data_IF_252656380052
#
_entry.id   IF_252656380052
#
_cell.length_a   1.000
_cell.length_b   1.000
_cell.length_c   1.000
_cell.angle_alpha   90.00
_cell.angle_beta   90.00
_cell.angle_gamma   90.00
#
_symmetry.space_group_name_H-M   'P 1'
#
loop_
_entity.id
_entity.type
_entity.pdbx_description
1 polymer ?
#
# COMPACT_ATOMS: atom_id res chain seq x y z
N UNK A 1 30.84 10.01 3.93
CA UNK A 1 29.91 10.72 3.43
C UNK A 1 28.78 10.36 3.38
N UNK A 2 27.91 11.81 3.83
CA UNK A 2 26.27 11.61 4.55
C UNK A 2 25.51 11.20 3.49
N UNK A 3 24.89 10.31 4.24
CA UNK A 3 23.06 10.42 3.33
C UNK A 3 22.02 11.24 3.28
N UNK A 4 21.54 11.86 2.30
CA UNK A 4 20.27 13.11 1.97
C UNK A 4 19.20 11.97 1.46
N UNK A 5 18.47 11.45 2.84
CA UNK A 5 16.87 11.25 1.84
C UNK A 5 16.02 12.42 2.27
N UNK A 6 14.78 12.19 1.51
CA UNK A 6 13.76 12.88 0.95
C UNK A 6 13.16 13.82 -0.04
N UNK A 7 12.17 13.64 -0.90
CA UNK A 7 11.21 13.28 -0.59
C UNK A 7 10.04 13.70 -1.67
N UNK A 8 9.57 13.07 -2.49
CA UNK A 8 8.74 13.42 -3.86
C UNK A 8 7.39 13.78 -3.12
N UNK A 9 6.70 14.82 -3.49
CA UNK A 9 5.53 15.34 -3.20
C UNK A 9 5.12 15.75 -4.47
N UNK A 10 4.15 15.16 -4.53
CA UNK A 10 2.90 15.09 -5.77
C UNK A 10 1.77 16.19 -5.25
N UNK A 11 2.10 17.80 -5.62
CA UNK A 11 1.12 19.01 -5.98
C UNK A 11 0.53 18.86 -6.81
N UNK A 12 -0.62 18.75 -6.76
CA UNK A 12 -2.20 18.93 -7.82
C UNK A 12 -2.83 20.11 -7.55
N UNK A 13 -2.13 21.29 -8.02
CA UNK A 13 -2.60 22.69 -8.07
C UNK A 13 -3.75 23.14 -9.35
N UNK A 14 -5.11 22.80 -9.05
CA UNK A 14 -6.17 23.14 -10.02
C UNK A 14 -6.88 24.52 -9.15
N UNK A 15 -7.05 25.85 -10.05
CA UNK A 15 -6.89 26.73 -10.01
C UNK A 15 -8.27 27.31 -10.65
N UNK A 16 -9.44 27.65 -9.97
CA UNK A 16 -11.09 28.01 -11.23
C UNK A 16 -11.39 29.20 -9.73
N UNK A 17 -11.08 30.10 -10.70
CA UNK A 17 -11.62 31.39 -9.59
C UNK A 17 -13.24 31.72 -10.16
N UNK A 18 -13.99 32.28 -9.51
CA UNK A 18 -14.97 33.26 -9.57
C UNK A 18 -15.42 34.54 -8.65
N UNK A 19 -15.83 35.17 -8.58
CA UNK A 19 -16.04 36.24 -7.78
C UNK A 19 -17.81 36.51 -7.68
N UNK A 20 -17.95 36.18 -6.45
CA UNK A 20 -19.22 37.33 -5.99
C UNK A 20 -19.58 36.92 -4.51
N UNK A 21 -19.77 37.99 -3.77
CA UNK A 21 -20.55 37.73 -2.52
C UNK A 21 -21.41 36.84 -1.36
N UNK A 22 -20.91 35.77 -0.85
CA UNK A 22 -21.64 35.16 0.27
C UNK A 22 -20.97 34.57 1.21
N UNK A 23 -20.10 35.79 2.15
CA UNK A 23 -19.20 35.82 2.94
C UNK A 23 -19.37 35.20 4.58
N UNK A 24 -20.62 35.12 4.94
CA UNK A 24 -21.61 34.29 5.93
C UNK A 24 -21.74 32.78 6.43
N UNK A 25 -22.22 32.38 5.64
CA UNK A 25 -22.41 30.90 5.45
C UNK A 25 -21.47 29.85 5.61
N UNK A 26 -20.09 29.67 4.89
CA UNK A 26 -18.79 29.46 4.63
C UNK A 26 -17.85 29.68 6.06
N UNK A 27 -18.25 30.53 7.01
CA UNK A 27 -17.15 30.45 8.12
C UNK A 27 -17.94 30.15 9.42
N UNK A 28 -19.34 29.95 9.34
CA UNK A 28 -20.20 29.55 10.26
C UNK A 28 -20.24 27.62 10.46
N UNK A 29 -20.30 27.27 8.89
CA UNK A 29 -19.95 26.11 8.27
C UNK A 29 -18.72 25.26 8.57
N UNK A 30 -17.72 26.41 8.55
CA UNK A 30 -16.08 25.68 8.66
C UNK A 30 -15.94 25.84 9.69
N UNK A 31 -16.57 26.88 11.14
CA UNK A 31 -16.18 26.33 12.45
C UNK A 31 -17.23 25.39 13.12
N UNK A 32 -18.42 25.08 12.34
CA UNK A 32 -18.79 23.62 12.94
C UNK A 32 -18.44 22.57 12.68
N UNK A 33 -17.53 22.48 11.59
CA UNK A 33 -16.47 21.28 11.06
C UNK A 33 -15.27 21.58 12.15
N UNK A 34 -14.84 22.18 12.37
CA UNK A 34 -13.51 22.67 13.32
C UNK A 34 -14.01 21.99 14.69
N UNK A 35 -15.14 22.37 15.29
CA UNK A 35 -15.45 21.73 16.30
C UNK A 35 -15.99 20.58 16.65
N UNK A 36 -16.18 19.46 15.29
CA UNK A 36 -16.70 18.44 14.87
C UNK A 36 -15.42 17.67 14.94
N UNK A 37 -14.29 17.66 14.22
CA UNK A 37 -13.05 17.48 13.92
C UNK A 37 -12.50 17.46 15.41
N UNK A 38 -12.55 18.66 16.46
CA UNK A 38 -11.99 18.29 17.29
C UNK A 38 -12.68 17.60 18.42
N UNK A 39 -13.25 17.40 18.30
CA UNK A 39 -14.58 16.05 19.07
C UNK A 39 -13.99 14.71 18.65
N UNK A 40 -13.90 14.30 17.27
CA UNK A 40 -13.58 13.42 16.54
C UNK A 40 -12.18 13.04 16.92
N UNK A 41 -11.26 13.86 17.33
CA UNK A 41 -9.79 14.03 17.66
C UNK A 41 -9.77 13.45 19.55
N UNK A 42 -10.93 14.26 20.31
CA UNK A 42 -10.75 13.39 21.66
C UNK A 42 -11.15 12.61 21.51
N UNK A 43 -12.53 11.74 21.10
CA UNK A 43 -12.98 10.56 21.23
C UNK A 43 -11.98 9.30 20.70
N UNK A 44 -11.44 9.81 19.61
CA UNK A 44 -10.10 9.12 19.69
C UNK A 44 -8.63 8.67 19.91
N UNK A 45 -8.67 9.70 20.78
CA UNK A 45 -7.69 9.53 21.95
C UNK A 45 -8.08 8.98 22.88
N UNK A 46 -9.08 9.01 23.52
CA UNK A 46 -10.22 8.30 24.46
C UNK A 46 -10.12 7.18 24.49
N UNK A 47 -10.20 6.46 23.43
CA UNK A 47 -10.38 5.15 22.84
C UNK A 47 -9.05 4.59 23.00
N UNK A 48 -8.14 5.41 22.22
CA UNK A 48 -6.47 5.05 22.54
C UNK A 48 -6.29 5.07 23.63
N UNK A 49 -6.56 5.38 24.70
CA UNK A 49 -6.37 5.50 26.15
C UNK A 49 -6.95 4.45 26.60
N UNK A 50 -8.09 4.13 26.37
CA UNK A 50 -9.07 2.96 26.83
C UNK A 50 -8.36 1.39 26.30
N UNK A 51 -7.74 1.16 24.96
CA UNK A 51 -7.41 0.25 24.52
C UNK A 51 -6.03 0.20 25.13
N UNK A 52 -5.06 1.14 25.49
CA UNK A 52 -3.45 0.80 26.57
C UNK A 52 -3.92 0.42 27.62
N UNK A 53 -5.01 0.99 28.00
CA UNK A 53 -5.52 0.12 29.67
C UNK A 53 -6.12 -1.23 29.17
N UNK A 54 -6.86 -1.56 28.75
CA UNK A 54 -7.15 -2.52 28.48
C UNK A 54 -6.00 -3.81 27.91
N UNK A 55 -4.72 -3.41 27.15
CA UNK A 55 -3.91 -4.38 26.68
C UNK A 55 -3.02 -4.39 28.00
N UNK A 56 -2.97 -3.19 28.79
CA UNK A 56 -2.19 -3.56 30.21
C UNK A 56 -2.73 -4.49 31.43
N UNK A 57 -3.73 -4.72 31.10
CA UNK A 57 -4.84 -5.41 32.41
C UNK A 57 -5.04 -6.62 31.78
N UNK A 58 -4.45 -7.12 30.52
CA UNK A 58 -4.85 -8.77 29.50
C UNK A 58 -3.59 -9.38 29.80
N UNK A 59 -2.41 -9.60 30.60
CA UNK A 59 -1.29 -10.23 30.95
C UNK A 59 -2.24 -11.25 32.22
N UNK A 60 -1.90 -12.15 31.56
CA UNK A 60 -2.30 -13.74 32.36
C UNK A 60 -1.26 -14.04 33.19
N UNK A 61 -1.32 -14.25 34.34
CA UNK A 61 -0.47 -15.02 34.62
C UNK A 61 -0.16 -16.58 34.85
N UNK A 62 1.13 -16.88 34.64
CA UNK A 62 1.53 -18.48 34.01
C UNK A 62 1.13 -19.13 34.39
N UNK A 63 0.60 -19.97 33.30
CA UNK A 63 0.80 -21.41 33.36
C UNK A 63 1.76 -22.20 32.19
N UNK A 64 2.77 -23.13 32.80
CA UNK A 64 3.79 -23.44 31.92
C UNK A 64 3.41 -23.87 30.61
N UNK A 65 4.02 -23.38 29.92
CA UNK A 65 3.99 -23.26 28.67
C UNK A 65 5.08 -24.38 27.97
N UNK A 66 4.54 -25.30 26.90
CA UNK A 66 5.43 -26.29 26.64
C UNK A 66 6.53 -25.69 26.11
N UNK A 67 7.83 -26.11 25.80
CA UNK A 67 9.38 -25.38 25.14
C UNK A 67 8.91 -24.60 24.01
N UNK A 68 9.23 -23.30 24.28
CA UNK A 68 9.40 -21.92 24.00
C UNK A 68 9.75 -22.27 21.97
N UNK A 69 8.43 -22.55 21.09
CA UNK A 69 9.13 -22.50 20.22
C UNK A 69 9.76 -21.12 19.69
N UNK A 70 11.42 -20.98 19.04
CA UNK A 70 11.81 -20.13 18.69
C UNK A 70 10.72 -18.62 18.25
N UNK A 71 10.46 -17.38 19.02
CA UNK A 71 9.72 -16.64 18.64
C UNK A 71 10.20 -16.16 17.44
N UNK A 72 9.20 -15.86 16.59
CA UNK A 72 9.02 -15.36 15.58
C UNK A 72 10.06 -13.94 15.34
N UNK A 73 10.92 -13.51 15.15
CA UNK A 73 11.81 -12.89 15.48
C UNK A 73 11.81 -12.08 13.40
N UNK A 74 11.41 -10.71 13.63
CA UNK A 74 11.95 -10.06 12.03
C UNK A 74 13.59 -9.43 12.29
N UNK A 75 14.29 -9.90 11.19
CA UNK A 75 15.57 -9.54 11.17
C UNK A 75 15.67 -8.28 10.41
N UNK A 76 16.19 -7.27 11.86
CA UNK A 76 16.06 -5.68 11.33
C UNK A 76 17.23 -6.05 10.29
N UNK A 77 16.14 -4.66 9.43
CA UNK A 77 16.78 -4.73 7.76
C UNK A 77 15.60 -4.01 6.52
N UNK A 78 15.71 -3.83 5.73
CA UNK A 78 15.14 -3.31 4.90
C UNK A 78 14.57 -4.52 3.90
N UNK A 79 15.14 -5.89 4.13
CA UNK A 79 14.44 -6.74 3.79
C UNK A 79 13.06 -7.69 4.90
N UNK A 80 12.40 -7.99 4.07
CA UNK A 80 11.38 -8.95 5.25
C UNK A 80 11.38 -10.58 5.49
N UNK A 81 12.46 -10.64 6.38
CA UNK A 81 12.66 -11.65 6.69
C UNK A 81 12.49 -12.20 8.08
N UNK A 82 11.50 -13.39 7.95
CA UNK A 82 11.26 -13.75 9.61
C UNK A 82 12.09 -15.24 10.25
N UNK A 83 12.72 -15.05 11.17
CA UNK A 83 13.39 -16.40 11.62
C UNK A 83 12.35 -17.69 12.31
N UNK A 84 11.85 -18.19 11.44
CA UNK A 84 10.86 -19.19 11.83
C UNK A 84 11.34 -20.64 12.53
N UNK A 85 10.93 -21.19 13.49
CA UNK A 85 11.47 -22.86 13.82
C UNK A 85 12.87 -23.11 13.70
N UNK A 86 13.97 -21.78 13.85
CA UNK A 86 15.61 -22.30 13.71
C UNK A 86 15.57 -22.18 12.21
N UNK A 87 14.87 -21.99 11.26
CA UNK A 87 15.05 -21.46 9.87
C UNK A 87 14.88 -19.97 9.61
N UNK A 88 14.91 -19.59 8.80
CA UNK A 88 14.61 -18.24 7.97
C UNK A 88 13.65 -18.24 6.71
N UNK A 89 12.43 -17.26 7.14
CA UNK A 89 11.72 -17.14 5.70
C UNK A 89 11.64 -15.53 5.08
N UNK A 90 12.13 -15.77 3.51
CA UNK A 90 12.19 -14.27 3.09
C UNK A 90 10.55 -14.21 2.15
N UNK A 91 9.98 -13.01 2.69
CA UNK A 91 9.13 -12.33 1.87
C UNK A 91 9.89 -11.21 0.57
N UNK A 92 9.63 -11.83 -0.73
CA UNK A 92 10.44 -10.80 -1.81
C UNK A 92 9.26 -10.32 -2.84
N UNK A 93 9.94 -9.83 -3.86
CA UNK A 93 8.53 -9.38 -5.09
C UNK A 93 9.63 -8.62 -6.02
N UNK A 94 8.91 -8.56 -7.13
CA UNK A 94 9.10 -6.93 -7.80
C UNK A 94 7.88 -6.82 -7.96
N UNK A 95 7.95 -4.91 -8.50
CA UNK A 95 6.64 -4.50 -9.29
C UNK A 95 7.16 -4.10 -10.20
N UNK A 96 6.75 -3.87 -11.42
CA UNK A 96 7.07 -3.40 -12.67
C UNK A 96 6.03 -2.95 -13.10
N UNK A 97 5.41 -1.26 -13.25
CA UNK A 97 4.34 -1.12 -13.54
C UNK A 97 4.78 0.18 -14.65
N UNK A 98 3.79 -0.12 -15.33
CA UNK A 98 4.24 1.19 -16.81
C UNK A 98 2.51 2.37 -17.02
N UNK A 99 3.06 3.27 -17.29
CA UNK A 99 1.53 4.19 -17.59
C UNK A 99 1.89 4.61 -19.51
N UNK A 100 0.99 3.64 -20.28
CA UNK A 100 1.60 3.79 -21.56
C UNK A 100 -0.31 4.79 -22.12
N UNK A 101 0.30 5.34 -22.97
CA UNK A 101 -0.80 6.05 -23.97
C UNK A 101 -0.88 5.33 -25.36
N UNK A 102 -2.27 4.77 -25.36
CA UNK A 102 -2.05 3.40 -26.97
C UNK A 102 -3.59 4.33 -27.64
N UNK A 103 -2.71 3.95 -28.91
CA UNK A 103 -4.20 4.48 -30.07
C UNK A 103 -4.22 3.47 -31.15
N UNK A 104 -5.03 3.61 -31.43
CA UNK A 104 -5.67 2.20 -32.44
C UNK A 104 -5.00 2.49 -34.01
N UNK A 105 -4.86 3.72 -34.51
CA UNK A 105 -4.32 4.43 -35.26
C UNK A 105 -5.73 5.02 -36.30
N UNK A 106 -7.12 4.77 -35.45
CA UNK A 106 -7.64 5.03 -36.81
C UNK A 106 -8.79 6.11 -36.57
N UNK A 107 -8.21 7.15 -35.99
CA UNK A 107 -8.27 8.34 -36.27
C UNK A 107 -8.45 8.86 -37.71
N UNK A 108 -9.54 9.88 -37.77
CA UNK A 108 -9.86 10.06 -39.21
C UNK A 108 -9.89 9.34 -39.90
N UNK A 109 -10.02 8.01 -40.04
CA UNK A 109 -10.24 6.45 -41.20
C UNK A 109 -11.86 6.81 -41.51
N UNK A 110 -11.83 6.35 -42.42
CA UNK A 110 -13.27 6.15 -43.16
C UNK A 110 -13.38 4.81 -43.42
N UNK A 111 -14.74 4.23 -43.21
CA UNK A 111 -14.87 2.59 -43.45
C UNK A 111 -16.29 2.45 -44.83
N UNK A 112 -16.45 2.29 -45.90
CA UNK A 112 -17.52 2.75 -46.54
C UNK A 112 -18.62 4.24 -46.88
N UNK A 113 -17.15 4.98 -46.49
CA UNK A 113 -17.27 6.61 -46.41
C UNK A 113 -17.87 6.97 -45.22
N UNK A 114 -18.31 6.31 -44.46
CA UNK A 114 -18.51 6.86 -43.24
C UNK A 114 -17.24 7.14 -42.35
N UNK A 115 -17.46 7.59 -40.93
CA UNK A 115 -15.97 7.64 -39.56
C UNK A 115 -15.98 6.55 -38.97
N UNK A 116 -14.97 5.47 -39.03
CA UNK A 116 -14.77 4.42 -37.71
C UNK A 116 -15.01 4.97 -36.71
N UNK A 117 -15.86 3.72 -36.28
CA UNK A 117 -16.84 4.19 -34.89
C UNK A 117 -16.17 3.91 -33.84
N UNK A 118 -15.94 4.60 -32.53
CA UNK A 118 -15.39 4.48 -31.75
C UNK A 118 -14.53 5.28 -31.13
N UNK A 119 -13.99 4.40 -29.73
CA UNK A 119 -12.38 5.86 -29.08
C UNK A 119 -11.36 5.36 -29.57
N UNK A 120 -11.12 6.31 -30.80
CA UNK A 120 -10.25 6.03 -32.00
C UNK A 120 -8.75 7.34 -31.23
N UNK A 121 -8.79 7.75 -30.42
CA UNK A 121 -7.71 8.98 -30.12
C UNK A 121 -7.11 8.07 -29.12
N UNK A 122 -6.22 8.80 -28.61
CA UNK A 122 -4.99 8.56 -27.68
C UNK A 122 -6.08 7.66 -25.94
N UNK A 123 -5.80 6.34 -25.58
CA UNK A 123 -5.96 5.73 -24.30
C UNK A 123 -5.07 5.84 -23.79
N UNK A 124 -5.02 6.52 -22.34
CA UNK A 124 -4.17 5.96 -21.38
C UNK A 124 -4.54 4.39 -20.84
N UNK A 125 -3.42 4.10 -20.16
CA UNK A 125 -3.30 2.32 -19.55
C UNK A 125 -2.41 2.58 -18.85
N UNK A 126 -2.98 1.63 -17.63
CA UNK A 126 -1.66 1.33 -16.87
C UNK A 126 -1.76 -0.31 -16.43
N UNK A 127 -0.58 -0.68 -16.64
CA UNK A 127 -0.01 -1.70 -17.51
C UNK A 127 1.15 -2.63 -16.25
N UNK A 128 1.37 -3.64 -16.11
CA UNK A 128 2.07 -4.12 -15.31
C UNK A 128 2.89 -5.50 -16.15
N UNK A 129 4.20 -5.24 -15.88
CA UNK A 129 5.12 -6.46 -16.76
C UNK A 129 5.83 -7.48 -15.88
N UNK A 130 5.60 -8.72 -16.08
CA UNK A 130 6.41 -9.63 -15.01
C UNK A 130 6.41 -9.25 -13.40
N UNK A 131 5.42 -8.44 -12.48
CA UNK A 131 5.46 -8.06 -11.39
C UNK A 131 4.59 -9.42 -10.81
N UNK A 132 5.60 -9.66 -9.46
CA UNK A 132 5.62 -10.64 -9.00
C UNK A 132 5.85 -10.45 -7.50
N UNK A 133 5.40 -11.53 -6.50
CA UNK A 133 5.74 -11.93 -4.89
C UNK A 133 5.62 -13.20 -4.36
N UNK A 134 6.89 -13.92 -4.02
CA UNK A 134 7.01 -14.61 -3.37
C UNK A 134 7.64 -14.90 -1.87
N UNK A 135 7.52 -15.70 -1.22
CA UNK A 135 8.14 -16.32 -0.26
C UNK A 135 9.17 -17.68 -0.28
N UNK A 136 10.29 -17.25 0.32
CA UNK A 136 11.31 -18.29 -0.08
C UNK A 136 11.55 -18.30 1.69
N UNK A 137 11.86 -20.05 1.37
CA UNK A 137 12.93 -19.94 2.72
C UNK A 137 13.23 -21.39 3.03
N UNK A 138 14.23 -21.43 4.32
CA UNK A 138 14.92 -22.84 4.48
C UNK A 138 14.83 -23.27 5.68
N UNK A 139 15.48 -24.54 5.86
CA UNK A 139 14.89 -24.71 7.17
C UNK A 139 15.75 -25.86 7.53
N UNK A 140 16.66 -26.08 8.23
CA UNK A 140 17.44 -27.43 8.38
C UNK A 140 16.71 -28.63 8.55
N UNK A 141 16.90 -29.82 8.45
CA UNK A 141 16.63 -31.53 8.16
C UNK A 141 17.33 -32.09 9.31
N UNK A 142 18.43 -31.96 8.76
CA UNK A 142 19.47 -32.90 9.75
C UNK A 142 20.79 -31.73 9.67
N UNK A 143 21.54 -32.12 10.24
CA UNK A 143 23.09 -30.76 10.71
C UNK A 143 23.89 -30.84 9.88
N UNK A 144 23.81 -31.45 8.60
CA UNK A 144 24.46 -31.19 7.15
C UNK A 144 23.60 -31.44 6.01
N UNK A 145 22.07 -31.60 6.63
CA UNK A 145 20.96 -31.40 5.26
C UNK A 145 20.02 -30.10 5.94
N UNK A 146 19.89 -29.34 4.87
CA UNK A 146 18.74 -28.04 4.65
C UNK A 146 17.67 -28.17 3.20
N UNK A 147 16.74 -28.23 3.49
CA UNK A 147 15.36 -28.28 2.83
C UNK A 147 14.96 -26.06 2.82
N UNK A 148 14.88 -26.60 1.33
CA UNK A 148 14.82 -24.95 1.06
C UNK A 148 13.66 -25.06 -0.16
N UNK A 149 12.39 -24.14 0.19
CA UNK A 149 11.45 -23.80 -0.28
C UNK A 149 11.46 -22.50 -0.99
N UNK A 150 10.04 -22.38 -2.22
CA UNK A 150 10.02 -21.06 -2.94
C UNK A 150 8.44 -21.30 -3.10
N UNK A 151 7.59 -20.41 -3.29
CA UNK A 151 6.57 -20.22 -3.58
C UNK A 151 6.36 -18.62 -4.08
N UNK A 152 5.85 -18.78 -5.12
CA UNK A 152 5.96 -17.28 -6.38
C UNK A 152 5.23 -17.14 -6.43
N UNK A 153 4.26 -16.02 -6.99
CA UNK A 153 2.80 -15.95 -7.74
C UNK A 153 2.98 -14.37 -8.39
N UNK A 154 2.93 -14.31 -9.92
CA UNK A 154 2.57 -13.14 -10.59
C UNK A 154 1.11 -12.41 -9.98
N UNK A 155 1.50 -10.51 -10.04
CA UNK A 155 0.72 -9.82 -9.73
C UNK A 155 0.11 -8.95 -11.13
N UNK A 156 -0.59 -8.45 -11.25
CA UNK A 156 -1.42 -7.95 -12.82
C UNK A 156 -2.05 -6.30 -12.28
N UNK A 157 -1.28 -5.47 -12.43
CA UNK A 157 -1.95 -4.09 -12.81
C UNK A 157 -2.46 -3.83 -14.25
N UNK A 158 -3.76 -3.81 -13.69
CA UNK A 158 -4.38 -2.95 -15.34
C UNK A 158 -5.29 -1.70 -15.13
N UNK A 159 -5.33 -0.94 -15.59
CA UNK A 159 -6.53 0.22 -15.70
C UNK A 159 -6.45 1.39 -16.62
N UNK A 160 -7.98 1.16 -17.10
CA UNK A 160 -8.17 2.35 -18.07
C UNK A 160 -9.03 3.51 -18.17
#
# INVERSE_FOLDING_TARGET
>A
MTLHKTSIAIAVSLALGCVGNAHADQASDMQAKLDALQKQVQELQAQMAALRKKQEQAAPAAAAAPAKAPANEVKAGKDLIFKVGGGEVQLYGHADVSLDDQVNGMDGYLNGGLPVTGHNGWVPDVSSNLSFFGVRGNRAVSDDLKGIFQFETEISYAAT
#
